data_IF_018689940183
#
_entry.id   IF_018689940183
#
_cell.length_a   1.000
_cell.length_b   1.000
_cell.length_c   1.000
_cell.angle_alpha   90.00
_cell.angle_beta   90.00
_cell.angle_gamma   90.00
#
_symmetry.space_group_name_H-M   'P 1'
#
loop_
_entity.id
_entity.type
_entity.pdbx_description
1 polymer ?
#
# COMPACT_ATOMS: atom_id res chain seq x y z
N UNK A 1 2.64 -8.56 8.96
CA UNK A 1 1.60 -7.84 8.36
C UNK A 1 2.83 -7.04 6.92
N UNK A 2 1.73 -7.27 5.98
CA UNK A 2 2.17 -6.30 4.84
C UNK A 2 1.21 -4.87 4.60
N UNK A 3 1.80 -4.05 4.52
CA UNK A 3 1.19 -2.62 4.34
C UNK A 3 0.93 -2.16 2.48
N UNK A 4 -0.34 -1.70 2.23
CA UNK A 4 -0.47 -1.31 1.08
C UNK A 4 -1.30 0.03 1.45
N UNK A 5 -0.85 1.10 0.50
CA UNK A 5 -0.75 2.79 0.09
C UNK A 5 -1.92 2.88 -0.88
N UNK A 6 -2.92 3.89 -0.03
CA UNK A 6 -4.10 3.80 -0.85
C UNK A 6 -5.16 4.97 -0.76
N UNK A 7 -5.67 6.00 -1.46
CA UNK A 7 -6.77 6.80 -1.18
C UNK A 7 -7.66 6.11 -0.83
N UNK A 8 -8.01 7.08 0.64
CA UNK A 8 -9.51 6.38 0.90
C UNK A 8 -10.67 6.39 -0.29
N UNK A 9 -11.03 7.26 -0.49
CA UNK A 9 -11.92 7.70 -1.64
C UNK A 9 -11.76 6.21 -3.13
N UNK A 10 -10.51 5.52 -3.00
CA UNK A 10 -10.62 4.42 -3.73
C UNK A 10 -10.82 2.94 -2.85
N UNK A 11 -10.54 2.90 -1.90
CA UNK A 11 -10.56 2.07 -1.22
C UNK A 11 -12.27 1.94 -0.40
N UNK A 12 -12.76 3.04 -0.79
CA UNK A 12 -14.35 2.98 -0.27
C UNK A 12 -15.71 2.64 -1.84
N UNK A 13 -15.04 2.76 -3.18
CA UNK A 13 -15.42 2.38 -4.20
C UNK A 13 -16.19 1.23 -3.97
N UNK A 14 -15.86 0.62 -4.09
CA UNK A 14 -16.81 -0.72 -3.77
C UNK A 14 -16.58 -1.96 -2.33
N UNK A 15 -17.06 -1.66 -1.37
CA UNK A 15 -17.17 -2.00 0.20
C UNK A 15 -17.70 -3.50 0.25
N UNK A 16 -17.96 -3.84 -0.82
CA UNK A 16 -18.74 -5.23 -0.93
C UNK A 16 -18.17 -6.53 -1.71
N UNK A 17 -17.12 -5.91 -2.06
CA UNK A 17 -16.00 -6.41 -2.98
C UNK A 17 -14.76 -6.74 -2.76
N UNK A 18 -13.90 -7.66 -3.27
CA UNK A 18 -12.03 -7.61 -3.18
C UNK A 18 -11.91 -6.73 -3.91
N UNK A 19 -10.85 -6.03 -2.90
CA UNK A 19 -10.22 -4.62 -3.57
C UNK A 19 -9.29 -5.19 -4.92
N UNK A 20 -9.93 -4.28 -5.79
CA UNK A 20 -8.10 -4.71 -6.68
C UNK A 20 -8.02 -3.05 -7.26
N UNK A 21 -6.53 -2.22 -7.22
CA UNK A 21 -6.07 -1.12 -7.28
C UNK A 21 -5.92 -1.08 -9.01
N UNK A 22 -5.49 -0.27 -9.85
CA UNK A 22 -5.37 0.28 -10.88
C UNK A 22 -4.05 -1.05 -10.87
N UNK A 23 -3.20 -0.53 -10.30
CA UNK A 23 -1.93 -1.31 -10.69
C UNK A 23 -1.98 -2.71 -10.84
N UNK A 24 -2.99 -3.26 -10.62
CA UNK A 24 -3.01 -5.38 -10.35
C UNK A 24 -3.21 -5.31 -11.98
N UNK A 25 -3.98 -4.40 -12.78
CA UNK A 25 -4.50 -4.25 -14.33
C UNK A 25 -2.83 -4.31 -15.15
N UNK A 26 -2.74 -3.02 -14.70
CA UNK A 26 -1.61 -1.92 -15.10
C UNK A 26 -0.20 -3.28 -15.13
N UNK A 27 0.27 -3.29 -13.94
CA UNK A 27 1.37 -4.17 -13.47
C UNK A 27 0.92 -5.74 -13.35
N UNK A 28 0.02 -6.34 -12.92
CA UNK A 28 -0.10 -7.75 -12.50
C UNK A 28 -0.46 -8.20 -11.43
N UNK A 29 0.14 -7.09 -9.93
CA UNK A 29 0.35 -7.53 -8.76
C UNK A 29 0.20 -6.29 -8.03
N UNK A 30 -0.46 -5.98 -6.88
CA UNK A 30 -0.73 -4.92 -5.96
C UNK A 30 0.77 -4.90 -5.31
N UNK A 31 0.74 -3.39 -5.38
CA UNK A 31 1.78 -3.30 -4.49
C UNK A 31 1.87 -3.20 -3.42
N UNK A 32 2.69 -3.94 -2.37
CA UNK A 32 2.82 -3.30 -1.00
C UNK A 32 3.98 -3.16 -0.37
N UNK A 33 4.46 -3.35 0.59
CA UNK A 33 5.46 -2.52 1.49
C UNK A 33 5.68 -3.80 2.68
N UNK A 34 7.04 -4.00 3.51
CA UNK A 34 7.31 -4.76 4.11
C UNK A 34 6.90 -4.06 5.39
N UNK A 35 7.36 -2.89 5.99
CA UNK A 35 7.14 -2.53 7.02
C UNK A 35 6.83 -0.57 6.96
N UNK A 36 6.86 -0.64 7.96
CA UNK A 36 6.41 1.56 8.11
C UNK A 36 7.06 2.31 7.52
N UNK A 37 8.46 1.95 7.82
CA UNK A 37 9.77 2.89 7.15
C UNK A 37 9.49 3.32 5.06
N UNK A 38 9.25 1.84 5.14
CA UNK A 38 9.19 1.77 3.56
C UNK A 38 7.92 2.29 3.17
N UNK A 39 6.90 2.23 3.85
CA UNK A 39 5.54 2.29 3.67
C UNK A 39 5.82 3.79 3.62
N UNK A 40 6.05 4.80 4.37
CA UNK A 40 6.13 6.35 4.14
C UNK A 40 6.98 6.32 2.62
N UNK A 41 8.23 5.93 2.16
CA UNK A 41 9.08 6.12 1.81
C UNK A 41 8.07 6.20 0.45
N UNK A 42 7.07 5.01 0.13
CA UNK A 42 6.63 4.78 -1.18
C UNK A 42 5.56 6.17 -1.20
N UNK A 43 4.85 6.31 0.03
CA UNK A 43 3.84 7.30 -0.13
C UNK A 43 4.57 8.70 -0.15
N UNK A 44 5.46 8.94 0.19
CA UNK A 44 6.21 10.59 -0.37
C UNK A 44 6.47 10.19 -1.94
N UNK A 45 7.27 9.37 -2.89
CA UNK A 45 7.27 9.02 -3.65
C UNK A 45 6.31 9.14 -4.82
N UNK A 46 5.14 8.43 -4.53
CA UNK A 46 3.84 7.93 -5.45
C UNK A 46 2.64 8.48 -5.11
N UNK A 47 2.56 8.93 -3.52
CA UNK A 47 1.37 9.52 -3.33
C UNK A 47 1.31 11.25 -3.23
N UNK A 48 2.60 11.93 -3.39
CA UNK A 48 2.57 13.31 -2.44
C UNK A 48 1.61 14.19 -2.91
N UNK A 49 1.16 14.09 -3.86
CA UNK A 49 -0.18 15.34 -4.35
C UNK A 49 -1.60 14.18 -4.67
N UNK A 50 -1.80 13.49 -3.68
CA UNK A 50 -2.77 12.70 -3.46
C UNK A 50 -3.99 13.28 -2.91
N UNK A 51 -5.27 14.04 -3.53
CA UNK A 51 -6.48 14.47 -2.81
C UNK A 51 -7.14 13.97 -2.01
N UNK A 52 -7.37 14.46 -0.58
CA UNK A 52 -8.53 13.73 0.16
C UNK A 52 -7.00 12.92 0.81
N UNK A 53 -7.75 12.31 1.98
CA UNK A 53 -7.27 11.01 3.24
C UNK A 53 -6.30 9.75 2.29
N UNK A 54 -5.14 9.99 2.49
CA UNK A 54 -4.16 8.73 2.62
C UNK A 54 -4.20 7.57 3.10
N UNK A 55 -4.61 6.26 2.93
CA UNK A 55 -4.53 5.21 4.26
C UNK A 55 -3.49 4.29 3.85
N UNK A 56 -2.95 3.19 4.54
CA UNK A 56 -2.30 2.38 4.40
C UNK A 56 -3.71 1.03 4.96
N UNK A 57 -3.65 0.31 4.15
CA UNK A 57 -4.29 -1.04 4.85
C UNK A 57 -2.78 -1.93 5.30
N UNK A 58 -3.29 -2.05 6.80
CA UNK A 58 -2.27 -3.26 7.39
C UNK A 58 -3.53 -5.03 7.00
N UNK A 59 -2.34 -5.57 6.10
CA UNK A 59 -2.94 -6.67 5.39
C UNK A 59 -2.10 -7.87 6.63
N UNK A 60 -3.03 -8.67 6.82
CA UNK A 60 -2.44 -10.09 7.44
C UNK A 60 -2.06 -11.16 5.95
N UNK A 61 -0.60 -11.32 5.80
CA UNK A 61 -0.52 -12.10 4.54
C UNK A 61 -1.14 -13.38 4.52
N UNK A 62 -1.10 -14.17 5.67
CA UNK A 62 -1.30 -15.36 5.86
C UNK A 62 -2.92 -15.45 5.67
N UNK A 63 -3.50 -14.71 5.32
CA UNK A 63 -5.19 -14.62 5.31
C UNK A 63 -5.70 -14.35 4.09
N UNK A 64 -4.54 -13.37 2.66
CA UNK A 64 -4.26 -13.50 1.60
C UNK A 64 -5.12 -14.81 0.68
N UNK A 65 -6.33 -14.59 -0.23
CA UNK A 65 -6.64 -15.95 -1.06
C UNK A 65 -5.73 -16.35 -2.35
N UNK A 66 -5.02 -14.92 -2.89
CA UNK A 66 -3.54 -15.37 -3.74
C UNK A 66 -2.50 -15.07 -3.34
N UNK A 67 -1.82 -15.49 -4.40
CA UNK A 67 -0.04 -15.32 -4.26
C UNK A 67 0.44 -14.42 -3.98
N UNK A 68 1.37 -14.32 -3.03
CA UNK A 68 2.35 -12.87 -2.26
C UNK A 68 3.74 -13.54 -2.88
N UNK A 69 4.24 -12.74 -3.95
CA UNK A 69 6.01 -12.88 -4.10
C UNK A 69 6.63 -11.73 -3.13
N UNK A 70 7.76 -12.08 -2.97
CA UNK A 70 8.77 -10.74 -1.78
C UNK A 70 9.95 -10.74 -3.34
N UNK A 71 9.77 -9.74 -4.00
CA UNK A 71 10.16 -9.47 -5.10
C UNK A 71 11.17 -8.13 -4.83
N UNK A 72 11.93 -7.91 -5.80
CA UNK A 72 12.64 -6.69 -6.05
C UNK A 72 11.16 -5.72 -6.48
N UNK A 73 11.71 -4.32 -5.71
CA UNK A 73 11.26 -3.32 -6.50
C UNK A 73 10.79 -2.98 -7.95
N UNK A 74 9.48 -2.36 -8.31
CA UNK A 74 9.57 -2.54 -9.99
C UNK A 74 8.39 -1.42 -10.04
N UNK A 75 9.29 -0.51 -10.65
CA UNK A 75 10.53 -0.32 -11.79
C UNK A 75 12.00 -0.38 -10.79
N UNK A 76 11.71 0.49 -9.72
CA UNK A 76 12.79 0.89 -8.66
C UNK A 76 12.17 1.01 -7.38
N UNK A 77 13.12 0.92 -6.31
CA UNK A 77 13.05 1.22 -5.18
C UNK A 77 12.80 3.00 -4.62
N UNK A 78 11.66 3.47 -4.25
CA UNK A 78 11.61 4.40 -4.25
C UNK A 78 12.88 5.66 -3.31
N UNK A 79 13.24 6.84 -3.37
CA UNK A 79 14.29 7.48 -2.82
C UNK A 79 14.19 6.63 -1.28
N UNK A 80 16.08 6.74 -0.59
CA UNK A 80 16.12 6.19 0.71
C UNK A 80 15.67 5.15 1.14
N UNK A 81 15.30 4.67 -0.14
CA UNK A 81 14.96 2.61 0.38
C UNK A 81 16.03 1.86 -0.72
N UNK A 82 16.74 0.68 0.28
CA UNK A 82 17.62 0.06 -0.25
C UNK A 82 17.32 -0.80 -1.45
N UNK A 83 18.00 -0.99 -2.40
CA UNK A 83 17.85 -1.71 -4.10
C UNK A 83 17.60 -3.20 -3.09
N UNK A 84 18.27 -3.97 -2.40
CA UNK A 84 18.14 -5.31 -1.71
C UNK A 84 17.01 -5.01 -1.07
N UNK A 85 16.15 -4.35 -0.59
CA UNK A 85 14.57 -4.03 -0.15
C UNK A 85 13.95 -5.17 -0.92
N UNK A 86 13.09 -6.06 -0.24
CA UNK A 86 12.63 -7.03 -1.04
C UNK A 86 11.13 -6.67 -0.80
N UNK A 87 9.84 -6.70 -2.02
CA UNK A 87 8.43 -5.61 -1.95
C UNK A 87 7.58 -6.81 -1.60
N UNK A 88 6.43 -7.56 -1.47
CA UNK A 88 5.80 -8.09 -0.97
C UNK A 88 4.68 -7.74 -2.59
N UNK A 89 4.50 -8.23 -3.48
CA UNK A 89 4.33 -8.44 -4.48
C UNK A 89 2.34 -9.52 -4.49
N UNK A 90 1.61 -8.27 -4.45
CA UNK A 90 0.21 -9.49 -4.40
C UNK A 90 -0.48 -9.75 -5.57
N UNK A 91 -0.18 -11.16 -6.38
CA UNK A 91 -1.20 -11.29 -7.38
C UNK A 91 -2.22 -11.62 -7.92
N UNK A 92 -2.99 -10.41 -7.35
CA UNK A 92 -4.58 -10.86 -7.56
C UNK A 92 -5.56 -9.73 -6.73
N UNK A 93 -6.56 -10.14 -6.88
CA UNK A 93 -7.39 -9.20 -5.41
C UNK A 93 -7.04 -9.11 -4.00
N UNK A 94 -7.65 -8.16 -3.29
CA UNK A 94 -7.25 -8.22 -1.91
C UNK A 94 -8.66 -8.41 -1.41
N UNK A 95 -9.11 -9.83 -0.87
CA UNK A 95 -9.54 -10.10 0.20
C UNK A 95 -9.90 -9.36 1.34
N UNK A 96 -11.22 -9.02 1.65
CA UNK A 96 -10.90 -7.92 2.53
C UNK A 96 -11.08 -8.12 4.26
N UNK A 97 -11.39 -9.85 4.16
CA UNK A 97 -11.41 -10.08 5.18
C UNK A 97 -9.53 -10.59 6.06
N UNK A 98 -8.66 -10.27 4.88
CA UNK A 98 -7.17 -9.91 4.82
C UNK A 98 -7.02 -8.90 5.32
N UNK A 99 -7.94 -7.42 5.40
CA UNK A 99 -6.98 -6.67 5.66
C UNK A 99 -7.45 -6.53 7.31
N UNK A 100 -6.43 -6.24 8.34
CA UNK A 100 -6.76 -6.30 9.58
C UNK A 100 -6.97 -5.02 10.58
N UNK A 101 -6.72 -4.04 9.30
CA UNK A 101 -6.89 -2.44 10.16
C UNK A 101 -6.56 -1.58 9.02
N UNK A 102 -6.63 -0.29 9.27
CA UNK A 102 -6.17 1.07 8.38
C UNK A 102 -5.60 2.05 9.48
N UNK A 103 -4.65 2.47 8.99
CA UNK A 103 -4.03 3.73 9.01
C UNK A 103 -4.12 5.15 8.74
N UNK A 104 -4.00 5.73 8.49
CA UNK A 104 -4.11 7.25 8.08
C UNK A 104 -2.30 7.71 7.55
N UNK A 105 -1.76 8.58 6.72
CA UNK A 105 -0.75 8.65 6.40
C UNK A 105 -0.84 10.45 6.71
N UNK A 106 0.20 10.76 7.91
CA UNK A 106 0.25 12.07 7.90
C UNK A 106 0.84 12.43 7.36
N UNK A 107 0.69 13.71 5.97
CA UNK A 107 1.77 14.25 5.43
C UNK A 107 1.94 15.66 5.44
N UNK A 108 3.07 16.41 5.58
CA UNK A 108 3.77 17.23 5.69
C UNK A 108 3.14 18.53 4.93
N UNK A 109 3.54 19.64 5.07
CA UNK A 109 2.85 21.28 3.50
C UNK A 109 2.61 20.71 2.53
N UNK A 110 4.79 19.65 2.47
CA UNK A 110 5.06 19.12 1.01
C UNK A 110 4.57 18.06 0.18
N UNK A 111 3.32 17.85 1.33
CA UNK A 111 3.28 16.35 0.87
C UNK A 111 3.75 15.14 1.29
N UNK A 112 4.85 15.15 1.99
CA UNK A 112 5.83 14.22 2.42
C UNK A 112 5.30 13.48 3.67
N UNK A 113 4.88 12.50 3.31
CA UNK A 113 4.49 11.36 4.30
C UNK A 113 5.62 11.26 5.56
N UNK A 114 5.28 11.96 6.76
CA UNK A 114 6.02 11.47 7.99
C UNK A 114 5.69 10.95 8.93
N UNK A 115 4.51 10.20 8.71
CA UNK A 115 4.16 9.09 10.05
C UNK A 115 2.67 8.35 9.59
N UNK A 116 2.71 7.19 10.32
CA UNK A 116 1.10 6.29 10.05
C UNK A 116 0.41 7.04 11.23
N UNK A 117 -1.14 7.53 11.88
CA UNK A 117 -1.48 7.61 12.97
C UNK A 117 -2.73 6.88 12.54
N UNK A 118 -3.94 6.69 13.94
CA UNK A 118 -4.55 5.55 14.10
C UNK A 118 -5.69 6.98 12.68
N UNK A 119 -6.43 5.35 12.46
CA UNK A 119 -8.03 5.85 11.42
C UNK A 119 -9.03 5.83 12.71
N UNK A 120 -9.72 7.15 12.49
CA UNK A 120 -10.96 6.60 13.42
C UNK A 120 -12.48 7.11 12.87
#
# INVERSE_FOLDING_TARGET
MIYHVVPLDDWLVAPDRPYAPRSLAEDGFVHCSPDEATTLAVATARFRYAVGPLMVLLIDEGKLDVMVRWEAADPAPPPGVSAATRFPHVYGHINRTAVAGMMEVKRDEEGRAVSLGPWS
#
